data_IF_737403475956
#
_entry.id   IF_737403475956
#
_cell.length_a   1.000
_cell.length_b   1.000
_cell.length_c   1.000
_cell.angle_alpha   90.00
_cell.angle_beta   90.00
_cell.angle_gamma   90.00
#
_symmetry.space_group_name_H-M   'P 1'
#
loop_
_entity.id
_entity.type
_entity.pdbx_description
1 polymer ?
#
# COMPACT_ATOMS: atom_id res chain seq x y z
N UNK A 1 71.48 -49.90 15.97
CA UNK A 1 71.31 -48.78 15.17
C UNK A 1 70.01 -49.13 14.27
N UNK A 2 69.03 -48.41 14.86
CA UNK A 2 67.34 -48.66 14.27
C UNK A 2 66.95 -46.84 13.75
N UNK A 3 66.53 -47.27 12.22
CA UNK A 3 66.24 -45.76 11.73
C UNK A 3 64.56 -45.49 11.65
N UNK A 4 64.44 -44.36 12.29
CA UNK A 4 63.10 -44.22 11.62
C UNK A 4 61.92 -44.60 10.93
N UNK A 5 60.93 -44.24 11.29
CA UNK A 5 59.55 -44.44 10.24
C UNK A 5 58.64 -43.57 11.32
N UNK A 6 58.47 -42.39 11.02
CA UNK A 6 56.91 -41.30 11.31
C UNK A 6 56.29 -41.19 10.27
N UNK A 7 55.21 -41.09 10.01
CA UNK A 7 54.34 -41.51 8.76
C UNK A 7 53.21 -40.62 9.68
N UNK A 8 52.43 -39.81 9.72
CA UNK A 8 50.97 -39.34 9.41
C UNK A 8 49.76 -39.64 10.14
N UNK A 9 49.46 -38.82 11.39
CA UNK A 9 47.77 -38.60 10.90
C UNK A 9 47.33 -37.80 11.76
N UNK A 10 47.17 -36.54 10.91
CA UNK A 10 46.04 -35.60 11.56
C UNK A 10 45.38 -35.41 12.98
N UNK A 11 45.12 -33.84 13.17
CA UNK A 11 43.95 -33.64 14.02
C UNK A 11 43.54 -32.34 13.75
N UNK A 12 42.28 -32.22 13.84
CA UNK A 12 41.71 -30.74 12.76
C UNK A 12 41.61 -30.21 14.49
N UNK A 13 42.00 -28.76 14.74
CA UNK A 13 41.27 -28.00 15.71
C UNK A 13 40.66 -26.25 14.95
N UNK A 14 39.51 -26.74 15.13
CA UNK A 14 39.20 -25.41 14.98
C UNK A 14 39.18 -24.30 16.44
N UNK A 15 39.83 -23.43 15.80
CA UNK A 15 40.05 -21.79 17.12
C UNK A 15 39.87 -20.82 16.66
N UNK A 16 38.91 -20.30 17.97
CA UNK A 16 38.04 -19.20 17.57
C UNK A 16 38.50 -18.23 17.61
N UNK A 17 38.43 -17.18 16.90
CA UNK A 17 38.97 -16.09 16.52
C UNK A 17 38.41 -15.21 17.66
N UNK A 18 39.24 -14.38 18.72
CA UNK A 18 38.98 -13.63 19.62
C UNK A 18 39.62 -12.45 19.02
N UNK A 19 39.14 -11.25 18.71
CA UNK A 19 39.06 -10.02 18.28
C UNK A 19 40.01 -9.28 19.48
N UNK A 20 40.89 -9.25 19.40
CA UNK A 20 42.07 -8.05 20.21
C UNK A 20 42.01 -7.00 19.52
N UNK A 21 41.28 -5.64 19.45
CA UNK A 21 41.88 -4.80 19.19
C UNK A 21 42.52 -3.83 19.88
N UNK A 22 44.12 -4.12 19.32
CA UNK A 22 45.11 -3.00 19.84
C UNK A 22 46.37 -2.16 18.75
N UNK A 23 45.83 -1.02 18.26
CA UNK A 23 46.95 -0.22 18.09
C UNK A 23 47.54 -0.52 16.94
N UNK A 24 47.97 0.10 15.57
CA UNK A 24 48.88 0.13 14.77
C UNK A 24 50.09 0.96 14.76
N UNK A 25 51.01 1.22 13.97
CA UNK A 25 51.40 1.92 13.29
C UNK A 25 53.31 1.10 12.84
N UNK A 26 54.00 1.16 11.69
CA UNK A 26 53.21 1.18 10.22
C UNK A 26 54.20 0.46 9.87
N UNK A 27 54.38 -0.17 8.89
CA UNK A 27 55.16 -0.28 7.47
C UNK A 27 54.79 -0.99 6.29
N UNK A 28 54.33 -0.02 5.15
CA UNK A 28 54.40 -0.34 3.85
C UNK A 28 54.01 -1.25 2.81
N UNK A 29 52.46 -1.17 3.04
CA UNK A 29 51.85 -1.52 1.57
C UNK A 29 51.02 -0.45 1.57
N UNK A 30 50.27 -0.46 0.24
CA UNK A 30 49.52 0.90 -0.59
C UNK A 30 48.27 0.15 -0.15
N UNK A 31 47.42 1.03 0.14
CA UNK A 31 46.05 1.78 0.65
C UNK A 31 45.32 1.61 -0.91
N UNK A 32 44.39 0.69 -0.72
CA UNK A 32 42.88 1.25 -0.84
C UNK A 32 42.64 0.89 -2.37
N UNK A 33 42.63 -0.48 -2.84
CA UNK A 33 41.09 -0.36 -3.70
C UNK A 33 40.30 -0.91 -3.56
N UNK A 34 40.60 -1.70 -3.03
CA UNK A 34 39.44 -2.12 -2.21
C UNK A 34 38.38 -1.53 -0.79
N UNK A 35 39.07 -1.26 -0.41
CA UNK A 35 38.46 -0.21 0.84
C UNK A 35 37.77 0.74 0.25
N UNK A 36 37.88 1.33 -1.21
CA UNK A 36 37.24 2.32 -1.53
C UNK A 36 36.33 1.98 -2.41
N UNK A 37 36.22 0.46 -3.07
CA UNK A 37 34.83 -0.11 -3.24
C UNK A 37 34.14 -0.51 -2.27
N UNK A 38 34.60 -1.11 -1.03
CA UNK A 38 33.68 -1.15 0.14
C UNK A 38 33.12 0.32 0.84
N UNK A 39 33.83 1.15 0.62
CA UNK A 39 32.55 2.39 0.94
C UNK A 39 31.55 2.43 -0.25
N UNK A 40 31.91 2.76 -1.18
CA UNK A 40 31.22 2.98 -2.49
C UNK A 40 29.75 1.62 -2.75
N UNK A 41 30.15 0.42 -2.12
CA UNK A 41 29.08 -0.90 -1.94
C UNK A 41 28.52 -0.33 -0.58
N UNK A 42 28.50 0.07 0.67
CA UNK A 42 27.93 0.74 1.85
C UNK A 42 27.45 1.54 1.66
N UNK A 43 27.49 2.72 0.64
CA UNK A 43 27.23 3.98 0.42
C UNK A 43 25.63 3.74 -0.56
N UNK A 44 25.87 2.52 -1.69
CA UNK A 44 24.59 2.44 -2.17
C UNK A 44 23.70 1.56 -1.90
N UNK A 45 24.16 0.48 -0.81
CA UNK A 45 23.21 -0.47 0.64
C UNK A 45 22.22 0.53 0.72
N UNK A 46 22.98 1.58 1.51
CA UNK A 46 22.40 3.39 2.40
C UNK A 46 21.36 3.48 1.89
N UNK A 47 21.94 3.59 0.36
CA UNK A 47 20.52 4.68 -0.50
C UNK A 47 19.57 3.74 -1.05
N UNK A 48 20.00 2.29 -0.88
CA UNK A 48 18.58 1.44 -1.32
C UNK A 48 17.87 0.87 -0.62
N UNK A 49 18.50 0.91 0.50
CA UNK A 49 17.45 0.87 2.38
C UNK A 49 17.07 1.94 2.49
N UNK A 50 16.92 3.50 1.52
CA UNK A 50 16.30 4.26 2.18
C UNK A 50 15.20 4.69 1.19
N UNK A 51 15.48 4.10 -0.23
CA UNK A 51 14.33 3.85 -1.12
C UNK A 51 13.53 2.91 -0.87
N UNK A 52 13.45 1.92 -0.57
CA UNK A 52 12.88 0.70 -0.15
C UNK A 52 11.79 1.19 1.04
N UNK A 53 12.49 2.12 1.89
CA UNK A 53 11.76 2.38 3.23
C UNK A 53 10.77 3.39 2.73
N UNK A 54 11.23 4.75 1.92
CA UNK A 54 10.34 5.36 1.79
C UNK A 54 9.28 5.25 0.59
N UNK A 55 9.66 4.04 0.05
CA UNK A 55 8.26 3.07 -1.29
C UNK A 55 7.32 1.97 -0.39
N UNK A 56 8.01 1.90 0.57
CA UNK A 56 6.47 1.03 1.03
C UNK A 56 6.13 2.00 2.53
N UNK A 57 6.84 2.94 2.86
CA UNK A 57 5.60 4.08 3.73
C UNK A 57 4.54 4.96 2.49
N UNK A 58 5.01 5.39 0.79
CA UNK A 58 4.29 5.83 0.07
C UNK A 58 3.05 5.03 -0.18
N UNK A 59 3.56 4.02 -0.53
CA UNK A 59 2.22 2.42 -0.68
C UNK A 59 1.54 2.37 0.36
N UNK A 60 1.97 2.34 1.61
CA UNK A 60 0.95 2.12 2.66
C UNK A 60 0.19 3.67 3.08
N UNK A 61 0.93 4.48 2.69
CA UNK A 61 0.16 6.12 2.75
C UNK A 61 -1.49 6.49 1.70
N UNK A 62 -0.83 6.23 0.29
CA UNK A 62 -1.40 5.97 -0.80
C UNK A 62 -3.03 4.36 -0.32
N UNK A 63 -2.38 3.63 -0.09
CA UNK A 63 -3.59 2.27 0.43
C UNK A 63 -4.59 2.69 1.68
N UNK A 64 -4.15 3.59 2.77
CA UNK A 64 -4.57 4.29 3.95
C UNK A 64 -5.78 5.04 2.99
N UNK A 65 -5.01 5.92 2.54
CA UNK A 65 -5.85 6.98 1.54
C UNK A 65 -6.96 6.59 1.11
N UNK A 66 -6.16 5.68 0.20
CA UNK A 66 -7.85 5.25 -0.61
C UNK A 66 -8.45 4.26 -0.12
N UNK A 67 -8.27 3.47 1.18
CA UNK A 67 -9.23 2.74 2.30
C UNK A 67 -9.86 3.66 2.84
N UNK A 68 -9.19 4.95 3.27
CA UNK A 68 -10.19 5.89 4.01
C UNK A 68 -11.12 6.61 2.97
N UNK A 69 -10.49 6.93 1.89
CA UNK A 69 -11.96 7.14 0.72
C UNK A 69 -12.68 5.90 0.32
N UNK A 70 -12.21 4.75 0.28
CA UNK A 70 -13.37 3.61 0.43
C UNK A 70 -14.63 3.05 1.44
N UNK A 71 -13.56 3.35 2.85
CA UNK A 71 -14.34 3.00 4.11
C UNK A 71 -14.29 4.65 4.89
N UNK A 72 -14.75 5.60 4.16
CA UNK A 72 -15.56 6.22 4.60
C UNK A 72 -16.90 5.31 4.76
N UNK A 73 -17.31 4.46 5.69
CA UNK A 73 -18.74 4.23 5.91
C UNK A 73 -19.36 5.11 5.90
N UNK A 74 -20.26 5.21 4.49
CA UNK A 74 -21.61 5.93 4.07
C UNK A 74 -22.07 5.38 5.63
N UNK A 75 -22.17 5.95 7.10
CA UNK A 75 -23.24 5.75 7.72
C UNK A 75 -24.13 5.93 6.96
N UNK A 76 -25.67 4.73 7.49
CA UNK A 76 -26.69 4.97 7.09
C UNK A 76 -27.50 6.04 7.39
N UNK A 77 -27.27 6.98 6.32
CA UNK A 77 -27.90 8.43 6.33
C UNK A 77 -28.90 8.34 5.95
N UNK A 78 -30.25 8.54 6.89
CA UNK A 78 -31.34 8.40 7.08
C UNK A 78 -32.02 9.82 6.26
N UNK A 79 -32.30 9.57 4.84
CA UNK A 79 -32.70 10.86 3.98
C UNK A 79 -34.18 10.35 3.88
N UNK A 80 -34.68 11.68 4.40
CA UNK A 80 -36.20 12.12 4.13
C UNK A 80 -36.36 12.71 2.90
N UNK A 81 -36.88 11.82 1.91
CA UNK A 81 -37.65 11.52 0.06
C UNK A 81 -38.61 12.36 0.42
N UNK A 82 -39.40 13.54 -0.15
CA UNK A 82 -40.71 13.91 -0.31
C UNK A 82 -41.59 13.15 -1.86
N UNK A 83 -41.59 12.40 -1.73
CA UNK A 83 -42.05 11.48 -3.01
C UNK A 83 -43.86 12.11 -3.32
N UNK A 84 -44.08 12.08 -4.90
CA UNK A 84 -44.98 13.01 -5.23
C UNK A 84 -46.33 12.18 -4.59
N UNK A 85 -47.62 12.99 -4.30
CA UNK A 85 -48.64 12.10 -4.03
C UNK A 85 -49.06 11.23 -5.31
N UNK A 86 -49.63 10.18 -5.35
CA UNK A 86 -49.82 8.91 -6.04
C UNK A 86 -48.69 8.83 -7.15
N UNK A 87 -47.54 8.60 -6.86
CA UNK A 87 -46.56 7.94 -7.03
C UNK A 87 -46.09 6.51 -6.22
N UNK A 88 -45.61 5.83 -7.01
CA UNK A 88 -44.94 4.47 -6.80
C UNK A 88 -43.52 4.39 -6.90
N UNK A 89 -42.52 3.98 -5.66
CA UNK A 89 -41.48 3.84 -6.27
C UNK A 89 -41.16 1.99 -7.04
N UNK A 90 -40.82 2.20 -7.75
CA UNK A 90 -40.50 0.62 -8.56
C UNK A 90 -39.02 0.48 -8.40
N UNK A 91 -38.23 1.20 -8.36
CA UNK A 91 -37.08 0.74 -8.68
C UNK A 91 -36.03 1.99 -8.17
N UNK A 92 -34.67 1.22 -7.47
CA UNK A 92 -34.23 2.57 -6.22
C UNK A 92 -32.48 1.52 -7.12
N UNK A 93 -31.59 2.79 -7.17
CA UNK A 93 -30.37 2.43 -7.63
C UNK A 93 -29.54 3.05 -6.78
N UNK A 94 -28.24 2.79 -6.70
CA UNK A 94 -27.13 3.84 -6.71
C UNK A 94 -26.58 4.58 -8.07
N UNK A 95 -26.24 5.73 -7.91
CA UNK A 95 -25.77 5.99 -8.83
C UNK A 95 -23.66 6.61 -8.81
N UNK A 96 -23.66 7.50 -8.79
CA UNK A 96 -22.12 7.82 -8.97
C UNK A 96 -22.16 8.66 -7.73
N UNK A 97 -21.02 8.92 -7.16
CA UNK A 97 -20.61 9.81 -6.21
C UNK A 97 -21.58 9.69 -4.96
N UNK A 98 -22.44 8.77 -4.60
CA UNK A 98 -23.63 8.98 -3.50
C UNK A 98 -24.51 9.35 -4.37
N UNK A 99 -25.22 9.78 -5.11
CA UNK A 99 -26.27 9.96 -5.72
C UNK A 99 -27.23 8.41 -5.73
N UNK A 100 -28.16 8.51 -5.36
CA UNK A 100 -29.19 7.80 -6.16
C UNK A 100 -30.51 7.91 -6.73
N UNK A 101 -30.71 7.18 -8.04
CA UNK A 101 -31.43 7.07 -9.16
C UNK A 101 -32.80 5.98 -8.79
N UNK A 102 -34.03 6.86 -8.44
CA UNK A 102 -35.02 5.89 -8.24
C UNK A 102 -36.33 6.72 -9.62
N UNK A 103 -36.85 5.65 -9.82
CA UNK A 103 -37.69 5.23 -10.75
C UNK A 103 -39.20 4.85 -9.94
N UNK A 104 -39.50 6.19 -10.41
CA UNK A 104 -41.08 6.36 -9.77
C UNK A 104 -42.06 6.35 -11.07
N UNK A 105 -43.33 5.78 -10.71
CA UNK A 105 -44.54 5.49 -11.80
C UNK A 105 -45.42 6.05 -11.39
N UNK A 106 -46.59 6.77 -12.36
CA UNK A 106 -47.89 7.43 -12.16
C UNK A 106 -49.00 6.73 -13.11
N UNK A 107 -49.95 7.43 -13.00
CA UNK A 107 -50.88 7.17 -13.68
C UNK A 107 -50.41 7.62 -15.14
N UNK A 108 -49.47 8.78 -15.43
CA UNK A 108 -48.96 9.69 -16.60
C UNK A 108 -47.85 8.78 -17.22
N UNK A 109 -47.43 7.59 -16.38
CA UNK A 109 -45.87 7.14 -16.84
C UNK A 109 -45.32 7.32 -15.66
N UNK A 110 -43.88 7.11 -16.27
CA UNK A 110 -42.64 6.82 -15.45
C UNK A 110 -41.65 8.07 -15.24
N UNK A 111 -41.36 8.19 -14.08
CA UNK A 111 -40.15 9.07 -13.73
C UNK A 111 -39.39 8.73 -12.91
N UNK A 112 -38.12 9.53 -13.74
CA UNK A 112 -36.87 9.12 -13.28
C UNK A 112 -36.38 10.47 -12.11
N UNK A 113 -35.49 10.26 -11.34
CA UNK A 113 -34.98 10.97 -9.86
C UNK A 113 -34.06 10.93 -9.58
N UNK A 114 -32.95 11.66 -9.96
CA UNK A 114 -31.90 11.76 -9.32
C UNK A 114 -31.61 12.38 -7.82
N UNK A 115 -31.23 12.07 -7.08
CA UNK A 115 -31.14 12.58 -5.64
C UNK A 115 -29.71 12.44 -4.93
N UNK A 116 -29.02 13.42 -4.45
CA UNK A 116 -28.14 13.65 -4.12
C UNK A 116 -27.98 12.82 -2.88
N UNK A 117 -26.65 12.63 -1.99
CA UNK A 117 -26.84 11.91 -1.02
C UNK A 117 -27.40 12.98 0.40
N UNK A 118 -27.79 14.18 0.34
CA UNK A 118 -28.49 15.08 0.80
C UNK A 118 -29.97 14.95 0.55
N UNK A 119 -30.52 13.80 0.41
CA UNK A 119 -32.10 13.86 -0.53
C UNK A 119 -32.83 14.62 -1.05
N UNK A 120 -31.94 15.65 -1.99
CA UNK A 120 -31.93 16.98 -3.00
C UNK A 120 -32.27 16.06 -4.29
N UNK A 121 -33.60 15.88 -5.03
CA UNK A 121 -33.72 15.67 -6.32
C UNK A 121 -33.19 16.81 -6.89
N UNK A 122 -32.05 16.59 -7.31
CA UNK A 122 -30.94 17.03 -8.36
C UNK A 122 -31.49 16.85 -9.79
N UNK A 123 -32.14 15.67 -10.29
CA UNK A 123 -32.47 15.75 -11.70
C UNK A 123 -33.97 14.90 -11.55
N UNK A 124 -35.18 15.73 -12.72
CA UNK A 124 -36.58 15.28 -12.56
C UNK A 124 -36.44 14.96 -14.32
N UNK A 125 -36.68 13.55 -14.95
CA UNK A 125 -37.25 13.25 -15.98
C UNK A 125 -38.39 12.43 -15.72
N UNK A 126 -39.41 13.02 -16.96
CA UNK A 126 -41.30 11.81 -17.04
C UNK A 126 -41.07 11.39 -18.47
N UNK A 127 -41.25 10.13 -18.24
CA UNK A 127 -41.45 9.51 -19.38
C UNK A 127 -42.90 9.12 -19.70
N UNK A 128 -43.49 10.44 -20.75
CA UNK A 128 -45.05 9.83 -21.07
C UNK A 128 -45.54 8.43 -22.06
N UNK A 129 -46.12 7.34 -21.68
CA UNK A 129 -46.45 6.71 -22.32
C UNK A 129 -47.23 7.12 -23.35
N UNK A 130 -47.17 7.32 -24.48
CA UNK A 130 -48.25 8.57 -25.77
C UNK A 130 -49.24 6.76 -26.07
#
# INVERSE_FOLDING_TARGET
>A
MMADNNAKSTNNTNQDTDIDAKTGMADGEAPSAVIGHLGLIKAMSVIMAVLIVAALVTIIVTIYSRMTASNAVKEAVEIELVVPADTRIISASDAEKGDMLLVLENAKGQMVWRVNGTGQVTQKMSILSD
#
